data_IF_480956873361
#
_entry.id   IF_480956873361
#
_cell.length_a   1.000
_cell.length_b   1.000
_cell.length_c   1.000
_cell.angle_alpha   90.00
_cell.angle_beta   90.00
_cell.angle_gamma   90.00
#
_symmetry.space_group_name_H-M   'P 1'
#
loop_
_entity.id
_entity.type
_entity.pdbx_description
1 polymer ?
#
# COMPACT_ATOMS: atom_id res chain seq x y z
N UNK A 1 -36.08 7.33 -20.29
CA UNK A 1 -35.89 7.96 -19.32
C UNK A 1 -35.46 6.81 -17.69
N UNK A 2 -34.30 6.29 -18.01
CA UNK A 2 -34.11 5.53 -16.65
C UNK A 2 -33.06 6.01 -15.58
N UNK A 3 -33.90 6.63 -15.10
CA UNK A 3 -33.02 6.87 -13.92
C UNK A 3 -32.40 6.11 -12.68
N UNK A 4 -30.87 6.64 -12.95
CA UNK A 4 -29.83 5.63 -12.30
C UNK A 4 -29.32 6.42 -10.85
N UNK A 5 -30.30 5.42 -10.22
CA UNK A 5 -30.82 5.63 -8.57
C UNK A 5 -28.72 5.47 -8.26
N UNK A 6 -28.56 6.92 -7.97
CA UNK A 6 -27.33 7.22 -7.05
C UNK A 6 -27.82 6.31 -5.51
N UNK A 7 -26.68 5.32 -5.65
CA UNK A 7 -27.12 4.81 -4.41
C UNK A 7 -25.37 5.51 -3.54
N UNK A 8 -25.69 6.54 -2.67
CA UNK A 8 -25.18 6.86 -1.32
C UNK A 8 -24.44 5.56 -0.37
N UNK A 9 -23.37 5.59 -0.32
CA UNK A 9 -22.70 4.73 0.59
C UNK A 9 -23.65 5.17 2.05
N UNK A 10 -23.73 4.17 2.75
CA UNK A 10 -24.61 4.50 4.00
C UNK A 10 -23.28 4.00 5.01
N UNK A 11 -23.28 5.50 5.63
CA UNK A 11 -21.81 5.37 7.00
C UNK A 11 -22.92 4.48 7.90
N UNK A 12 -22.59 3.05 8.17
CA UNK A 12 -22.36 2.49 9.51
C UNK A 12 -21.79 2.01 9.92
N UNK A 13 -21.22 2.60 11.08
CA UNK A 13 -20.00 2.31 12.21
C UNK A 13 -20.28 0.56 12.86
N UNK A 14 -19.81 -0.19 12.57
CA UNK A 14 -19.88 -1.37 13.50
C UNK A 14 -19.23 -2.46 12.70
N UNK A 15 -17.27 -2.49 12.64
CA UNK A 15 -16.60 -3.59 11.64
C UNK A 15 -16.65 -3.13 10.30
N UNK A 16 -16.20 -2.50 9.50
CA UNK A 16 -15.78 -2.68 7.93
C UNK A 16 -14.45 -3.27 7.69
N UNK A 17 -14.76 -5.05 7.87
CA UNK A 17 -13.60 -5.98 7.77
C UNK A 17 -14.56 -6.10 6.36
N UNK A 18 -13.75 -6.25 5.16
CA UNK A 18 -13.67 -6.87 4.13
C UNK A 18 -12.60 -7.92 4.43
N UNK A 19 -13.38 -9.13 4.35
CA UNK A 19 -12.73 -11.01 4.23
C UNK A 19 -12.10 -10.88 3.16
N UNK A 20 -12.52 -10.75 1.42
CA UNK A 20 -11.49 -11.09 0.13
C UNK A 20 -12.01 -9.87 -0.54
N UNK A 21 -11.99 -9.22 -1.24
CA UNK A 21 -11.72 -8.79 -2.80
C UNK A 21 -10.34 -8.99 -3.36
N UNK A 22 -11.28 -9.29 -4.44
CA UNK A 22 -10.71 -9.48 -5.84
C UNK A 22 -11.02 -9.10 -6.91
N UNK A 23 -10.26 -8.88 -8.42
CA UNK A 23 -10.64 -8.74 -9.50
C UNK A 23 -11.91 -8.32 -10.00
N UNK A 24 -12.16 -7.15 -9.91
CA UNK A 24 -13.79 -6.48 -10.23
C UNK A 24 -13.52 -6.28 -12.52
N UNK A 25 -12.25 -6.10 -12.82
CA UNK A 25 -12.03 -5.28 -13.87
C UNK A 25 -12.59 -3.93 -13.81
N UNK A 26 -12.44 -3.09 -12.84
CA UNK A 26 -12.82 -2.08 -12.86
C UNK A 26 -11.92 -1.19 -11.60
N UNK A 27 -11.53 0.41 -12.05
CA UNK A 27 -11.03 0.75 -10.97
C UNK A 27 -11.90 0.85 -9.38
N UNK A 28 -10.60 0.61 -8.20
CA UNK A 28 -11.06 0.31 -7.06
C UNK A 28 -11.05 1.70 -6.07
N UNK A 29 -11.55 2.07 -5.69
CA UNK A 29 -11.98 2.88 -4.58
C UNK A 29 -12.15 2.20 -3.39
N UNK A 30 -11.20 2.80 -2.07
CA UNK A 30 -11.65 2.38 -1.14
C UNK A 30 -11.12 3.69 0.10
N UNK A 31 -11.86 4.13 1.00
CA UNK A 31 -12.00 4.47 2.28
C UNK A 31 -12.84 4.51 3.16
N UNK A 32 -11.84 4.67 4.60
CA UNK A 32 -12.73 4.61 5.93
C UNK A 32 -12.70 3.17 6.45
N UNK A 33 -12.14 1.80 6.13
CA UNK A 33 -11.91 0.16 6.06
C UNK A 33 -11.39 -0.12 7.65
N UNK A 34 -12.15 -0.48 8.63
CA UNK A 34 -11.15 -0.75 9.68
C UNK A 34 -9.99 -2.01 9.08
N UNK A 35 -10.73 -3.17 8.27
CA UNK A 35 -10.00 -4.12 8.36
C UNK A 35 -9.72 -4.83 6.82
N UNK A 36 -9.11 -5.03 6.36
CA UNK A 36 -8.97 -6.33 5.06
C UNK A 36 -7.91 -7.57 5.28
N UNK A 37 -8.76 -8.26 5.21
CA UNK A 37 -7.80 -9.64 5.35
C UNK A 37 -7.83 -9.84 4.29
N UNK A 38 -7.97 -10.27 2.86
CA UNK A 38 -7.42 -10.36 1.99
C UNK A 38 -8.00 -9.75 0.57
N UNK A 39 -6.87 -9.17 -0.52
CA UNK A 39 -6.82 -8.20 -1.33
C UNK A 39 -6.09 -8.91 -2.64
N UNK A 40 -6.36 -9.81 -3.57
CA UNK A 40 -5.71 -10.37 -4.73
C UNK A 40 -6.12 -9.79 -5.99
N UNK A 41 -5.04 -10.17 -6.88
CA UNK A 41 -5.13 -10.14 -8.18
C UNK A 41 -6.53 -8.84 -9.01
N UNK A 42 -5.79 -7.62 -8.77
CA UNK A 42 -6.43 -6.40 -8.68
C UNK A 42 -5.49 -6.17 -9.82
N UNK A 43 -6.13 -5.62 -10.98
CA UNK A 43 -5.38 -4.48 -12.16
C UNK A 43 -5.27 -3.60 -11.68
N UNK A 44 -5.89 -2.66 -11.57
CA UNK A 44 -6.22 -0.73 -10.85
C UNK A 44 -6.68 -1.06 -9.38
N UNK A 45 -5.71 0.00 -8.65
CA UNK A 45 -6.02 0.57 -7.24
C UNK A 45 -5.80 2.27 -7.46
N UNK A 46 -7.01 3.08 -8.01
CA UNK A 46 -6.48 4.26 -8.35
C UNK A 46 -6.42 4.72 -6.62
N UNK A 47 -7.54 5.03 -5.35
CA UNK A 47 -6.94 5.19 -4.70
C UNK A 47 -7.49 3.77 -3.14
N UNK A 48 -6.33 4.41 -2.05
CA UNK A 48 -7.32 3.57 -0.92
C UNK A 48 -6.10 4.41 0.65
N UNK A 49 -7.17 4.69 1.01
CA UNK A 49 -7.08 5.78 1.89
C UNK A 49 -8.18 5.37 3.24
N UNK A 50 -7.13 5.77 4.34
CA UNK A 50 -7.84 5.61 5.49
C UNK A 50 -8.16 3.92 6.11
N UNK A 51 -7.25 3.33 6.49
CA UNK A 51 -7.40 2.06 6.04
C UNK A 51 -6.66 1.28 7.42
N UNK A 52 -7.14 0.94 8.27
CA UNK A 52 -6.76 0.66 9.77
C UNK A 52 -5.62 -0.44 9.86
N UNK A 53 -6.12 -2.24 9.07
CA UNK A 53 -5.42 -2.68 8.74
C UNK A 53 -5.61 -3.73 7.70
N UNK A 54 -4.35 -4.17 6.98
CA UNK A 54 -4.64 -5.21 5.46
C UNK A 54 -3.34 -6.23 6.05
N UNK A 55 -4.03 -7.58 6.09
CA UNK A 55 -3.58 -8.46 6.38
C UNK A 55 -2.55 -9.25 5.25
N UNK A 56 -3.33 -9.19 3.78
CA UNK A 56 -2.80 -9.48 2.26
C UNK A 56 -3.23 -9.07 1.26
N UNK A 57 -2.08 -8.26 0.84
CA UNK A 57 -2.50 -7.63 -0.61
C UNK A 57 -1.55 -8.61 -1.54
N UNK A 58 -1.53 -9.31 -2.36
CA UNK A 58 -1.21 -9.99 -3.58
C UNK A 58 -1.47 -9.90 -4.76
N UNK A 59 -0.46 -9.74 -5.83
CA UNK A 59 -0.76 -9.44 -7.26
C UNK A 59 -1.40 -8.38 -7.69
N UNK A 60 -1.26 -7.15 -7.26
CA UNK A 60 -1.47 -5.99 -7.65
C UNK A 60 -1.09 -5.00 -8.88
N UNK A 61 -1.49 -4.90 -10.06
CA UNK A 61 -1.20 -3.91 -11.60
C UNK A 61 -0.24 -2.97 -11.08
N UNK A 62 -1.37 -2.21 -10.68
CA UNK A 62 -0.72 -0.36 -10.62
C UNK A 62 -1.39 0.16 -9.26
N UNK A 63 -1.28 0.37 -8.03
CA UNK A 63 -1.75 1.49 -7.30
C UNK A 63 -0.97 2.77 -7.08
N UNK A 64 -2.30 3.93 -7.92
CA UNK A 64 -2.33 4.77 -7.62
C UNK A 64 -1.69 5.42 -6.86
N UNK A 65 -2.59 5.44 -5.07
CA UNK A 65 -2.67 6.20 -4.40
C UNK A 65 -2.88 4.81 -2.91
N UNK A 66 -1.82 4.79 -2.15
CA UNK A 66 -1.97 4.51 -0.93
C UNK A 66 -1.80 5.40 0.12
N UNK A 67 -2.59 5.97 0.94
CA UNK A 67 -2.19 6.96 2.12
C UNK A 67 -2.99 6.12 3.44
N UNK A 68 -2.21 6.90 4.66
CA UNK A 68 -2.85 6.50 5.92
C UNK A 68 -2.92 5.10 6.25
N UNK A 69 -2.54 3.86 5.85
CA UNK A 69 -2.81 2.66 6.06
C UNK A 69 -2.24 2.67 7.54
N UNK A 70 -3.14 1.92 8.82
CA UNK A 70 -2.17 1.86 10.17
C UNK A 70 -0.93 0.85 10.16
N UNK A 71 -1.66 -0.66 9.29
CA UNK A 71 -0.82 -1.97 9.60
C UNK A 71 -0.83 -2.36 8.12
N UNK A 72 0.21 -3.31 7.34
CA UNK A 72 0.08 -4.13 6.30
C UNK A 72 0.98 -5.19 6.87
N UNK A 73 0.07 -6.28 6.81
CA UNK A 73 1.07 -7.96 7.40
C UNK A 73 1.79 -8.03 5.94
N UNK A 74 1.31 -8.49 4.83
CA UNK A 74 1.92 -8.69 3.89
C UNK A 74 1.61 -8.38 2.74
N UNK A 75 2.35 -7.39 1.75
CA UNK A 75 2.50 -6.56 0.52
C UNK A 75 3.35 -7.70 -0.40
N UNK A 76 2.75 -8.11 -1.71
CA UNK A 76 3.56 -9.12 -2.46
C UNK A 76 3.17 -8.93 -4.18
N UNK A 77 3.93 -8.82 -4.82
CA UNK A 77 3.73 -9.17 -6.06
C UNK A 77 3.02 -7.83 -6.85
N UNK A 78 3.76 -6.69 -6.48
CA UNK A 78 2.95 -5.53 -7.01
C UNK A 78 3.54 -4.85 -8.21
N UNK A 79 2.80 -4.27 -9.41
CA UNK A 79 3.83 -3.72 -10.53
C UNK A 79 4.09 -2.71 -10.34
N UNK A 80 3.56 -1.70 -10.13
CA UNK A 80 3.60 -0.56 -9.80
C UNK A 80 3.13 0.24 -8.67
N UNK A 81 3.55 0.78 -7.85
CA UNK A 81 2.97 2.10 -7.16
C UNK A 81 3.39 3.29 -6.66
N UNK A 82 2.84 4.40 -7.70
CA UNK A 82 3.00 5.52 -8.13
C UNK A 82 3.26 6.43 -6.68
N UNK A 83 2.41 6.41 -5.03
CA UNK A 83 2.24 7.22 -4.16
C UNK A 83 1.95 6.02 -3.35
N UNK A 84 3.06 6.02 -1.89
CA UNK A 84 2.91 5.47 -0.68
C UNK A 84 3.16 6.25 0.29
N UNK A 85 1.84 6.75 1.13
CA UNK A 85 2.56 7.74 2.22
C UNK A 85 1.49 7.38 3.45
N UNK A 86 2.46 7.81 4.45
CA UNK A 86 1.82 7.34 5.95
C UNK A 86 1.46 6.21 6.21
N UNK A 87 1.94 5.43 6.19
CA UNK A 87 1.88 4.20 6.73
C UNK A 87 2.56 3.95 7.86
N UNK A 88 2.14 3.03 8.72
CA UNK A 88 2.25 3.09 10.28
C UNK A 88 3.09 1.72 10.10
N UNK A 89 3.22 1.13 9.79
CA UNK A 89 4.00 -0.39 10.26
C UNK A 89 3.89 -1.35 8.84
N UNK A 90 4.68 -1.44 8.39
CA UNK A 90 4.83 -3.00 7.07
C UNK A 90 5.54 -4.40 7.63
N UNK A 91 4.65 -4.97 7.71
CA UNK A 91 5.75 -6.27 8.03
C UNK A 91 6.35 -7.11 7.35
N UNK A 92 5.95 -7.28 6.08
CA UNK A 92 6.44 -7.83 4.57
C UNK A 92 6.08 -7.00 3.45
N UNK A 93 7.04 -6.59 2.75
CA UNK A 93 7.09 -5.59 1.64
C UNK A 93 7.91 -6.81 0.24
N UNK A 94 7.34 -7.71 -0.36
CA UNK A 94 8.02 -8.35 -1.37
C UNK A 94 7.40 -8.24 -2.64
N UNK A 95 8.63 -8.22 -3.65
CA UNK A 95 8.11 -8.48 -5.18
C UNK A 95 7.73 -7.55 -5.99
N UNK A 96 7.99 -5.75 -5.89
CA UNK A 96 7.71 -4.84 -5.82
C UNK A 96 8.16 -4.09 -7.09
N UNK A 97 7.26 -4.21 -8.19
CA UNK A 97 8.50 -3.53 -9.60
C UNK A 97 9.25 -2.06 -9.41
N UNK A 98 7.72 -1.43 -9.14
CA UNK A 98 8.72 -0.03 -9.17
C UNK A 98 7.79 0.92 -8.08
N UNK A 99 7.98 2.13 -7.36
CA UNK A 99 7.91 2.92 -6.31
C UNK A 99 8.52 3.94 -6.63
N UNK A 100 7.41 5.05 -6.69
CA UNK A 100 7.61 6.05 -7.49
C UNK A 100 8.06 7.25 -6.57
N UNK A 101 6.79 6.88 -5.30
CA UNK A 101 7.20 7.87 -4.20
C UNK A 101 7.16 7.12 -2.93
N UNK A 102 7.72 7.10 -1.72
CA UNK A 102 7.41 6.32 -0.86
C UNK A 102 7.95 7.08 0.71
N UNK A 103 6.68 7.51 1.42
CA UNK A 103 7.17 9.05 2.05
C UNK A 103 6.31 8.78 3.41
N UNK A 104 6.72 8.98 4.96
CA UNK A 104 6.28 9.01 6.15
C UNK A 104 5.86 7.20 6.38
N UNK A 105 6.85 6.54 6.49
CA UNK A 105 6.12 5.13 6.76
C UNK A 105 7.12 4.88 8.14
N UNK A 106 6.18 4.31 9.36
CA UNK A 106 6.91 4.04 10.34
C UNK A 106 8.20 3.01 10.50
N UNK A 107 7.60 2.08 10.24
CA UNK A 107 8.69 0.54 10.48
C UNK A 107 8.05 -0.07 9.19
N UNK A 108 9.13 -0.61 8.81
CA UNK A 108 9.37 -2.04 7.75
C UNK A 108 9.99 -3.20 8.63
N UNK A 109 9.26 -4.27 8.70
CA UNK A 109 10.03 -5.20 9.03
C UNK A 109 10.70 -5.95 7.95
N UNK A 110 10.73 -6.42 6.89
CA UNK A 110 11.19 -6.84 5.84
C UNK A 110 10.69 -6.29 4.80
N UNK A 111 11.68 -5.95 4.16
CA UNK A 111 11.71 -5.61 1.81
C UNK A 111 12.89 -6.12 1.57
N UNK A 112 12.42 -7.12 0.86
CA UNK A 112 12.89 -8.02 -0.41
C UNK A 112 12.63 -8.09 -1.51
N UNK A 113 13.20 -8.21 -2.44
CA UNK A 113 13.09 -7.50 -4.07
C UNK A 113 12.18 -6.41 -4.58
N UNK A 114 12.64 -5.43 -4.44
CA UNK A 114 11.81 -4.08 -4.56
C UNK A 114 12.82 -4.19 -6.10
N UNK A 115 12.47 -3.60 -7.11
CA UNK A 115 13.01 -3.45 -8.11
C UNK A 115 14.06 -1.86 -8.38
N UNK A 116 13.17 -1.04 -8.02
CA UNK A 116 13.06 0.30 -7.86
C UNK A 116 12.49 1.04 -7.04
N UNK A 117 13.11 2.23 -6.42
CA UNK A 117 12.05 3.53 -5.58
C UNK A 117 12.90 4.73 -6.43
N UNK A 118 11.91 5.53 -6.30
CA UNK A 118 12.95 6.85 -7.41
C UNK A 118 12.41 7.83 -6.24
N UNK A 119 11.84 7.61 -4.82
CA UNK A 119 11.85 8.87 -3.59
C UNK A 119 11.53 7.80 -2.92
N UNK A 120 11.96 7.85 -1.88
CA UNK A 120 12.00 7.84 -0.35
C UNK A 120 12.46 9.10 0.48
N UNK A 121 11.40 9.53 1.51
CA UNK A 121 11.94 10.36 2.77
C UNK A 121 11.22 9.93 4.14
N UNK A 122 11.77 10.05 5.20
CA UNK A 122 10.83 10.13 5.86
C UNK A 122 10.25 8.29 6.66
N UNK A 123 11.43 7.86 6.59
CA UNK A 123 11.22 6.20 6.93
C UNK A 123 11.95 6.25 8.29
N UNK A 124 11.08 5.96 9.34
CA UNK A 124 11.09 5.51 10.57
C UNK A 124 12.36 4.39 10.88
N UNK A 125 12.18 3.04 10.35
CA UNK A 125 12.92 2.17 10.68
C UNK A 125 12.85 1.12 9.53
N UNK A 126 13.81 0.64 8.49
CA UNK A 126 13.77 -1.26 7.78
C UNK A 126 14.81 -1.19 8.65
N UNK A 127 14.05 -3.12 9.28
CA UNK A 127 14.38 -3.97 10.13
C UNK A 127 15.65 -4.75 9.16
N UNK A 128 15.47 -5.07 8.01
CA UNK A 128 15.34 -5.95 6.87
C UNK A 128 15.74 -5.63 5.64
N UNK A 129 16.43 -5.64 4.46
CA UNK A 129 16.32 -4.91 3.39
C UNK A 129 17.35 -6.18 2.43
N UNK A 130 16.76 -6.75 1.42
CA UNK A 130 17.49 -7.39 0.18
C UNK A 130 16.75 -7.27 -1.12
N UNK A 131 17.79 -8.08 -1.95
CA UNK A 131 17.94 -7.33 -3.20
C UNK A 131 18.69 -6.43 -4.21
N UNK A 132 18.21 -6.33 -5.38
CA UNK A 132 19.53 -5.09 -5.93
C UNK A 132 17.81 -4.30 -6.37
N UNK A 133 18.37 -3.31 -5.91
CA UNK A 133 17.01 -1.91 -5.87
C UNK A 133 17.88 -0.43 -6.29
N UNK A 134 17.22 0.18 -7.11
CA UNK A 134 17.79 1.57 -7.21
C UNK A 134 17.08 2.41 -6.24
N UNK A 135 17.70 3.37 -5.33
CA UNK A 135 17.20 4.23 -4.31
C UNK A 135 17.42 5.24 -5.02
N UNK A 136 16.94 6.87 -5.41
CA UNK A 136 17.47 7.97 -5.20
C UNK A 136 16.28 8.93 -3.97
N UNK A 137 17.65 8.70 -3.11
CA UNK A 137 16.95 9.35 -2.26
C UNK A 137 16.76 11.01 -1.90
N UNK A 138 16.11 11.34 -1.56
CA UNK A 138 15.05 13.02 -1.24
C UNK A 138 16.42 13.24 0.34
N UNK A 139 17.49 14.18 -0.06
CA UNK A 139 18.44 14.81 0.86
C UNK A 139 17.11 15.21 2.10
N UNK A 140 17.04 15.01 3.23
CA UNK A 140 17.27 15.70 4.15
C UNK A 140 17.89 14.62 5.57
N UNK A 141 18.65 14.48 6.57
CA UNK A 141 19.53 14.38 8.14
C UNK A 141 18.44 13.28 8.83
N UNK A 142 18.81 12.00 9.02
CA UNK A 142 19.98 12.00 9.97
C UNK A 142 20.02 10.29 9.70
N UNK A 143 21.31 9.96 9.94
CA UNK A 143 22.22 8.50 10.66
C UNK A 143 21.03 7.45 10.98
N UNK A 144 20.96 6.45 10.01
CA UNK A 144 21.03 5.21 9.82
C UNK A 144 20.69 4.44 9.10
N UNK A 145 21.85 4.21 8.07
CA UNK A 145 21.74 3.09 7.01
C UNK A 145 22.68 2.11 7.75
N UNK A 146 22.67 1.61 8.01
CA UNK A 146 22.94 -0.12 7.83
C UNK A 146 22.33 -0.94 6.65
N UNK A 147 23.48 -1.84 5.94
CA UNK A 147 23.10 -2.13 4.51
C UNK A 147 22.64 -3.57 4.96
#
# INVERSE_FOLDING_TARGET
>A
MKSQERASPKNSSLDNIISRRTDTGHPLWMSGIGHIQWMTGIGHIPWMTGIGHIQWMTGIGHIQWMTGIGHIQWMTGIGHIQWMTGIGHIQWMTGIGHIQWMTGIGHIQWMTGIGHIQWMTSIGRIQWMTGAFLVILGRKNRSDLFF
#
